data_IF_073216977611
#
_entry.id   IF_073216977611
#
_cell.length_a   1.000
_cell.length_b   1.000
_cell.length_c   1.000
_cell.angle_alpha   90.00
_cell.angle_beta   90.00
_cell.angle_gamma   90.00
#
_symmetry.space_group_name_H-M   'P 1'
#
loop_
_entity.id
_entity.type
_entity.pdbx_description
1 polymer ?
#
# COMPACT_ATOMS: atom_id res chain seq x y z
N UNK A 1 -21.27 17.12 -7.50
CA UNK A 1 -21.37 16.95 -6.35
C UNK A 1 -19.92 16.18 -6.09
N UNK A 2 -18.82 16.88 -5.00
CA UNK A 2 -17.87 15.97 -4.77
C UNK A 2 -17.72 14.50 -3.84
N UNK A 3 -17.69 13.20 -4.37
CA UNK A 3 -17.78 12.46 -3.59
C UNK A 3 -17.22 12.43 -2.21
N UNK A 4 -17.71 12.16 -1.33
CA UNK A 4 -16.52 12.33 0.15
C UNK A 4 -17.29 10.81 1.02
N UNK A 5 -15.99 10.59 1.40
CA UNK A 5 -16.02 8.84 2.15
C UNK A 5 -16.75 9.28 3.83
N UNK A 6 -17.30 8.46 4.05
CA UNK A 6 -18.16 8.67 4.87
C UNK A 6 -17.33 9.08 6.37
N UNK A 7 -15.86 8.16 6.66
CA UNK A 7 -15.45 8.48 7.59
C UNK A 7 -14.53 8.88 7.37
N UNK A 8 -14.13 9.96 7.94
CA UNK A 8 -12.66 11.41 7.55
C UNK A 8 -12.51 11.58 8.73
N UNK A 9 -11.42 13.02 8.75
CA UNK A 9 -11.20 13.53 9.89
C UNK A 9 -11.75 13.84 10.68
N UNK A 10 -12.95 15.32 9.92
CA UNK A 10 -13.77 15.51 10.92
C UNK A 10 -14.88 14.75 11.97
N UNK A 11 -14.74 13.70 11.54
CA UNK A 11 -15.74 13.03 12.01
C UNK A 11 -15.06 11.55 12.87
N UNK A 12 -13.28 11.65 13.28
CA UNK A 12 -12.62 10.70 13.93
C UNK A 12 -12.77 9.61 12.73
N UNK A 13 -12.83 9.32 11.73
CA UNK A 13 -12.65 8.18 11.16
C UNK A 13 -14.15 7.18 11.35
N UNK A 14 -15.07 7.56 12.13
CA UNK A 14 -16.11 6.92 12.41
C UNK A 14 -15.60 6.33 14.18
N UNK A 15 -14.59 5.90 14.53
CA UNK A 15 -14.08 5.22 15.88
C UNK A 15 -14.98 4.97 16.28
N UNK A 16 -15.44 3.74 16.78
CA UNK A 16 -15.94 3.46 17.96
C UNK A 16 -15.19 3.08 19.49
N UNK A 17 -15.24 3.86 20.34
CA UNK A 17 -14.77 3.36 21.45
C UNK A 17 -14.80 2.29 22.35
N UNK A 18 -16.29 2.08 22.73
CA UNK A 18 -16.59 1.09 23.38
C UNK A 18 -16.46 -0.17 22.29
N UNK A 19 -16.64 -0.16 21.49
CA UNK A 19 -16.13 -1.59 20.48
C UNK A 19 -14.90 -1.53 20.22
N UNK A 20 -13.90 -0.67 20.83
CA UNK A 20 -12.25 -0.58 20.77
C UNK A 20 -12.08 -1.51 22.19
N UNK A 21 -12.23 -0.43 23.33
CA UNK A 21 -12.35 -1.13 24.33
C UNK A 21 -12.53 -2.45 24.62
N UNK A 22 -13.69 -2.96 24.30
CA UNK A 22 -14.79 -4.48 24.27
C UNK A 22 -14.04 -5.46 23.49
N UNK A 23 -13.13 -4.68 22.38
CA UNK A 23 -12.73 -5.84 21.30
C UNK A 23 -13.75 -6.81 20.64
N UNK A 24 -15.11 -6.11 20.09
CA UNK A 24 -15.89 -6.46 19.73
C UNK A 24 -16.37 -5.82 17.96
N UNK A 25 -17.49 -6.54 17.14
CA UNK A 25 -18.19 -6.08 16.42
C UNK A 25 -17.12 -5.94 15.15
N UNK A 26 -16.13 -6.66 14.96
CA UNK A 26 -15.53 -7.02 13.79
C UNK A 26 -14.45 -5.81 13.33
N UNK A 27 -14.97 -4.77 14.02
CA UNK A 27 -13.61 -3.26 14.20
C UNK A 27 -12.50 -3.32 14.73
N UNK A 28 -12.00 -4.53 15.43
CA UNK A 28 -10.85 -4.98 16.13
C UNK A 28 -10.19 -4.02 16.52
N UNK A 29 -8.98 -3.60 17.03
CA UNK A 29 -7.90 -3.03 18.12
C UNK A 29 -8.50 -1.83 17.67
N UNK A 30 -8.71 -1.15 16.47
CA UNK A 30 -8.45 0.40 16.34
C UNK A 30 -9.72 0.77 16.86
N UNK A 31 -11.30 0.35 16.33
CA UNK A 31 -12.48 0.66 16.38
C UNK A 31 -12.73 0.90 15.43
N UNK A 32 -12.31 1.13 14.46
CA UNK A 32 -11.99 2.48 13.26
C UNK A 32 -12.70 0.75 12.03
N UNK A 33 -13.89 1.52 11.11
CA UNK A 33 -14.32 0.90 10.22
C UNK A 33 -13.58 1.32 9.10
N UNK A 34 -13.43 -0.82 8.11
CA UNK A 34 -12.70 -0.60 6.87
C UNK A 34 -11.37 0.61 6.65
N UNK A 35 -11.73 0.93 5.47
CA UNK A 35 -10.71 2.13 5.08
C UNK A 35 -10.29 3.32 6.16
N UNK A 36 -11.05 3.42 6.98
CA UNK A 36 -10.19 4.45 7.60
C UNK A 36 -8.93 4.21 8.92
N UNK A 37 -9.24 2.95 8.72
CA UNK A 37 -7.89 2.82 9.47
C UNK A 37 -6.38 3.33 8.92
N UNK A 38 -6.06 2.79 7.55
CA UNK A 38 -5.20 2.99 6.70
C UNK A 38 -5.59 4.52 6.10
N UNK A 39 -7.25 5.26 6.17
CA UNK A 39 -6.84 6.83 5.61
C UNK A 39 -6.92 7.59 7.03
N UNK A 40 -7.23 7.44 8.50
CA UNK A 40 -6.91 7.70 9.62
C UNK A 40 -5.13 8.05 9.65
N UNK A 41 -4.58 7.08 9.62
CA UNK A 41 -2.79 6.80 9.42
C UNK A 41 -2.33 7.97 8.63
N UNK A 42 -2.89 7.43 7.47
CA UNK A 42 -2.08 8.74 6.17
C UNK A 42 -2.44 9.60 6.56
N UNK A 43 -3.57 10.22 6.61
CA UNK A 43 -3.79 11.96 6.80
C UNK A 43 -3.45 12.29 8.47
N UNK A 44 -2.87 11.80 9.58
CA UNK A 44 -2.83 12.24 10.47
C UNK A 44 -1.24 12.75 10.44
N UNK A 45 -0.51 11.69 9.85
CA UNK A 45 0.98 12.38 9.36
C UNK A 45 0.89 13.83 8.54
N UNK A 46 0.19 14.38 8.79
CA UNK A 46 -0.27 15.87 7.63
C UNK A 46 0.03 15.83 6.50
N UNK A 47 -0.28 16.68 5.69
CA UNK A 47 -0.30 17.26 3.85
C UNK A 47 1.54 16.92 3.30
N UNK A 48 2.47 17.11 4.47
CA UNK A 48 3.66 16.61 4.26
C UNK A 48 4.47 16.60 5.82
N UNK A 49 5.13 15.25 5.91
CA UNK A 49 5.64 14.80 7.18
C UNK A 49 6.85 15.42 7.07
N UNK A 50 7.25 15.82 8.22
CA UNK A 50 8.95 16.12 8.82
C UNK A 50 9.38 14.98 9.12
N UNK A 51 10.31 14.75 8.19
CA UNK A 51 11.25 13.90 7.75
C UNK A 51 12.55 14.05 8.67
N UNK A 52 13.37 15.08 9.42
CA UNK A 52 13.99 15.25 10.08
C UNK A 52 13.99 14.51 11.19
N UNK A 53 12.80 14.12 11.92
CA UNK A 53 12.61 13.51 13.36
C UNK A 53 12.49 11.68 12.55
N UNK A 54 12.54 11.44 11.64
CA UNK A 54 11.99 9.93 11.17
C UNK A 54 13.08 9.41 11.65
N UNK A 55 12.67 7.93 12.08
CA UNK A 55 13.33 6.67 12.81
C UNK A 55 12.84 5.54 12.56
N UNK A 56 13.15 5.32 11.08
CA UNK A 56 12.69 4.20 10.39
C UNK A 56 13.71 2.79 10.84
N UNK A 57 12.45 1.92 11.25
CA UNK A 57 12.92 0.60 11.88
C UNK A 57 13.31 -0.55 10.78
N UNK A 58 13.76 -1.85 10.83
CA UNK A 58 13.98 -2.85 10.02
C UNK A 58 13.21 -3.03 8.80
N UNK A 59 11.43 -3.13 9.41
CA UNK A 59 10.42 -3.54 8.88
C UNK A 59 10.19 -2.33 7.56
N UNK A 60 10.62 -1.37 7.74
CA UNK A 60 11.03 -0.39 6.51
C UNK A 60 11.90 -0.21 5.74
N UNK A 61 12.95 -1.23 5.37
CA UNK A 61 13.80 -1.71 4.41
C UNK A 61 12.99 -1.20 2.86
N UNK A 62 11.71 -1.95 2.99
CA UNK A 62 10.83 -1.39 1.57
C UNK A 62 10.90 -0.04 1.20
N UNK A 63 10.23 1.01 2.11
CA UNK A 63 10.23 2.06 2.19
C UNK A 63 11.09 2.59 2.00
N UNK A 64 12.34 2.49 2.80
CA UNK A 64 13.89 3.23 2.12
C UNK A 64 14.69 2.80 0.66
N UNK A 65 13.97 1.58 0.51
CA UNK A 65 14.43 1.28 -1.06
C UNK A 65 13.91 1.60 -1.95
N UNK A 66 12.21 2.08 -1.81
CA UNK A 66 11.26 2.63 -2.67
C UNK A 66 11.41 3.95 -2.80
N UNK A 67 11.92 5.04 -1.79
CA UNK A 67 12.23 6.40 -1.92
C UNK A 67 13.64 6.65 -2.02
N UNK A 68 14.79 6.01 -1.86
CA UNK A 68 16.09 6.00 -3.17
C UNK A 68 15.95 5.36 -4.03
N UNK A 69 14.81 5.15 -5.17
CA UNK A 69 14.92 4.60 -6.12
C UNK A 69 13.91 5.50 -7.11
N UNK A 70 13.13 6.51 -6.54
CA UNK A 70 12.47 7.50 -6.64
C UNK A 70 13.29 9.06 -6.68
N UNK A 71 13.95 9.21 -5.68
CA UNK A 71 15.00 10.39 -5.57
C UNK A 71 16.14 10.03 -6.42
N UNK A 72 16.66 8.52 -7.00
CA UNK A 72 18.08 8.47 -7.90
C UNK A 72 16.91 8.81 -9.55
N UNK A 73 16.43 8.69 -9.66
CA UNK A 73 15.26 8.45 -11.18
C UNK A 73 14.87 9.81 -11.43
N UNK A 74 14.69 10.75 -10.53
CA UNK A 74 14.29 12.03 -10.56
C UNK A 74 15.49 12.96 -10.88
N UNK A 75 16.75 12.57 -10.01
CA UNK A 75 17.83 12.98 -10.18
C UNK A 75 18.33 13.01 -11.84
N UNK A 76 18.66 11.82 -11.87
CA UNK A 76 18.90 11.40 -13.35
C UNK A 76 17.96 11.93 -14.38
N UNK A 77 16.84 11.95 -14.45
CA UNK A 77 15.79 12.84 -15.23
C UNK A 77 15.90 14.35 -15.06
N UNK A 78 16.23 14.76 -14.25
CA UNK A 78 16.42 16.28 -13.97
C UNK A 78 18.03 16.93 -14.76
N UNK A 79 19.11 15.79 -14.76
CA UNK A 79 20.45 16.14 -14.74
C UNK A 79 20.63 15.82 -16.77
N UNK A 80 20.06 14.70 -17.44
CA UNK A 80 20.41 14.09 -18.42
C UNK A 80 18.84 13.53 -19.30
N UNK A 81 17.77 13.38 -18.60
CA UNK A 81 16.61 12.95 -19.31
C UNK A 81 16.36 11.78 -19.17
N UNK A 82 17.63 11.06 -18.56
CA UNK A 82 17.27 9.39 -18.28
C UNK A 82 15.57 9.21 -17.59
N UNK A 83 14.87 8.43 -17.97
CA UNK A 83 13.62 8.34 -17.73
C UNK A 83 13.56 7.21 -16.78
N UNK A 84 12.77 7.65 -15.47
CA UNK A 84 12.37 6.59 -14.39
C UNK A 84 12.23 5.24 -15.02
N UNK A 85 12.89 3.97 -14.15
CA UNK A 85 12.59 2.42 -14.63
C UNK A 85 11.36 2.57 -14.60
N UNK A 86 10.97 1.49 -15.46
CA UNK A 86 9.45 1.48 -16.02
C UNK A 86 8.49 1.88 -16.66
N UNK A 87 8.74 3.27 -16.97
CA UNK A 87 7.97 4.06 -18.24
C UNK A 87 7.56 3.48 -19.29
N UNK A 88 8.63 2.57 -19.82
CA UNK A 88 8.17 2.28 -20.64
C UNK A 88 8.10 0.69 -21.39
N UNK A 89 7.64 0.04 -19.52
CA UNK A 89 7.82 -1.38 -19.36
C UNK A 89 6.38 -1.94 -18.53
N UNK A 90 5.52 -1.37 -19.48
CA UNK A 90 4.06 -1.69 -18.65
C UNK A 90 3.50 -2.93 -17.72
N UNK A 91 4.43 -3.90 -18.53
CA UNK A 91 4.45 -5.07 -17.91
C UNK A 91 4.55 -5.41 -16.21
N UNK A 92 5.71 -4.36 -16.29
CA UNK A 92 6.25 -4.49 -14.94
C UNK A 92 4.96 -4.30 -13.81
N UNK A 93 4.14 -3.77 -14.32
CA UNK A 93 2.74 -3.77 -13.22
C UNK A 93 2.06 -3.93 -13.11
N UNK A 94 1.97 -5.50 -13.96
CA UNK A 94 0.99 -6.27 -14.08
C UNK A 94 0.97 -7.54 -13.08
N UNK A 95 1.79 -7.08 -11.93
CA UNK A 95 2.15 -7.76 -10.90
C UNK A 95 0.81 -7.95 -9.78
N UNK A 96 0.38 -8.91 -9.56
CA UNK A 96 -0.76 -8.87 -8.50
C UNK A 96 -0.67 -9.95 -7.27
N UNK A 97 -1.36 -9.67 -6.25
CA UNK A 97 -1.15 -10.48 -5.23
C UNK A 97 -1.92 -11.55 -5.19
N UNK A 98 -1.09 -12.87 -4.98
CA UNK A 98 -1.13 -14.32 -4.48
C UNK A 98 -0.99 -14.84 -3.27
N UNK A 99 -2.00 -15.69 -2.71
CA UNK A 99 -1.75 -16.71 -1.55
C UNK A 99 -2.05 -18.02 -1.65
N UNK A 100 -1.00 -18.68 -1.26
CA UNK A 100 -1.36 -20.19 -1.57
C UNK A 100 0.26 -20.68 -0.79
N UNK A 101 -0.15 -22.19 -0.16
CA UNK A 101 0.74 -22.53 0.42
C UNK A 101 2.02 -23.61 -0.16
N UNK A 102 3.03 -23.24 0.00
CA UNK A 102 4.31 -23.68 -0.26
C UNK A 102 4.85 -24.34 0.75
N UNK A 103 5.57 -25.87 0.07
CA UNK A 103 6.84 -26.79 1.10
C UNK A 103 7.26 -25.95 1.74
N UNK A 104 7.93 -26.21 3.19
CA UNK A 104 9.08 -25.33 3.95
C UNK A 104 10.33 -25.44 2.88
N UNK A 105 11.17 -24.46 2.79
CA UNK A 105 12.64 -24.68 2.65
C UNK A 105 12.27 -23.75 1.01
N UNK A 106 11.00 -24.03 0.51
CA UNK A 106 11.16 -23.31 -0.59
C UNK A 106 10.85 -21.49 -0.79
N UNK A 107 11.30 -21.39 -1.98
CA UNK A 107 11.31 -19.79 -2.40
C UNK A 107 9.56 -19.49 -2.49
N UNK A 108 9.49 -18.49 -1.96
CA UNK A 108 7.59 -18.25 -2.30
C UNK A 108 7.16 -17.59 -2.80
N UNK A 109 8.15 -16.48 -3.48
CA UNK A 109 8.51 -15.75 -4.74
C UNK A 109 8.68 -16.45 -6.29
N UNK A 110 9.84 -17.13 -6.12
CA UNK A 110 9.49 -17.81 -7.19
C UNK A 110 9.01 -18.98 -7.49
N UNK A 111 8.27 -19.64 -6.42
CA UNK A 111 7.48 -20.67 -6.62
C UNK A 111 6.02 -19.85 -6.92
N UNK A 112 5.59 -18.65 -6.87
CA UNK A 112 4.15 -17.99 -7.22
C UNK A 112 4.37 -16.83 -8.34
N UNK A 113 5.74 -16.99 -9.19
CA UNK A 113 5.75 -15.85 -10.18
C UNK A 113 4.89 -16.23 -11.19
N UNK A 114 4.30 -17.14 -11.76
CA UNK A 114 3.72 -17.92 -13.03
C UNK A 114 2.15 -17.20 -11.93
N UNK A 115 2.34 -17.62 -10.64
CA UNK A 115 0.54 -16.99 -10.40
C UNK A 115 0.49 -15.40 -9.80
N UNK A 116 1.97 -14.35 -9.55
CA UNK A 116 1.92 -13.27 -9.91
C UNK A 116 1.81 -12.90 -11.20
N UNK A 117 2.35 -12.94 -12.27
CA UNK A 117 2.17 -12.17 -13.23
C UNK A 117 1.97 -13.38 -14.71
N UNK A 118 0.72 -14.34 -13.68
CA UNK A 118 -0.38 -15.05 -14.62
C UNK A 118 -1.16 -13.45 -15.91
N UNK A 119 -1.62 -13.48 -16.88
CA UNK A 119 -2.93 -12.65 -17.69
C UNK A 119 -3.76 -12.92 -17.06
N UNK A 120 -4.11 -11.97 -16.92
CA UNK A 120 -5.94 -11.52 -16.53
C UNK A 120 -6.46 -12.70 -17.69
N UNK A 121 -7.02 -13.36 -17.11
CA UNK A 121 -8.32 -13.90 -17.64
C UNK A 121 -9.07 -12.95 -18.12
N UNK A 122 -9.82 -12.66 -19.04
CA UNK A 122 -11.22 -11.99 -19.21
C UNK A 122 -12.35 -12.16 -18.37
N UNK A 123 -12.51 -12.79 -17.63
CA UNK A 123 -13.82 -13.44 -16.89
C UNK A 123 -13.98 -12.57 -16.13
N UNK A 124 -13.24 -12.06 -14.86
CA UNK A 124 -13.19 -11.01 -13.69
C UNK A 124 -13.40 -9.21 -14.20
N UNK A 125 -13.67 -8.94 -15.31
CA UNK A 125 -14.17 -7.77 -15.67
C UNK A 125 -15.66 -7.49 -15.36
N UNK A 126 -16.48 -9.03 -15.18
CA UNK A 126 -17.74 -8.97 -15.36
C UNK A 126 -18.69 -9.01 -14.17
N UNK A 127 -17.61 -8.23 -12.85
CA UNK A 127 -18.53 -8.05 -11.46
C UNK A 127 -18.07 -6.80 -10.60
N UNK A 128 -18.94 -5.37 -11.69
CA UNK A 128 -18.98 -3.99 -11.32
C UNK A 128 -20.30 -3.99 -11.14
#
# INVERSE_FOLDING_TARGET
ERFQIAGNRRNDYLIDRGAQKAFVGGLGWSGMPGRGQDNGMTESMGVVYKRDQEHLGVTDAGIIRMRRILARASLAFREDGTPPPGVDTPELYKVRSVSTLVPNGVNGIEATQDLQWAQLAEEQAASG
#
